data_IF_354739133529
#
_entry.id   IF_354739133529
#
_cell.length_a   1.000
_cell.length_b   1.000
_cell.length_c   1.000
_cell.angle_alpha   90.00
_cell.angle_beta   90.00
_cell.angle_gamma   90.00
#
_symmetry.space_group_name_H-M   'P 1'
#
loop_
_entity.id
_entity.type
_entity.pdbx_description
1 polymer ?
#
# COMPACT_ATOMS: atom_id res chain seq x y z
N UNK A 1 24.38 8.69 5.04
CA UNK A 1 23.55 9.20 3.52
C UNK A 1 23.65 7.93 2.56
N UNK A 2 24.41 6.90 2.53
CA UNK A 2 24.74 5.67 1.65
C UNK A 2 23.52 4.61 1.64
N UNK A 3 22.08 4.99 1.95
CA UNK A 3 21.70 3.59 1.89
C UNK A 3 21.34 3.68 0.70
N UNK A 4 21.07 2.49 0.09
CA UNK A 4 20.64 1.86 -1.42
C UNK A 4 18.90 1.92 -1.23
N UNK A 5 18.56 2.57 -2.23
CA UNK A 5 16.75 2.50 -2.29
C UNK A 5 16.70 1.26 -1.94
N UNK A 6 15.41 1.52 -1.39
CA UNK A 6 14.67 -0.09 -1.24
C UNK A 6 14.24 -0.47 -2.49
N UNK A 7 14.41 -1.99 -2.00
CA UNK A 7 13.87 -2.94 -3.21
C UNK A 7 12.29 -3.39 -2.97
N UNK A 8 11.60 -2.82 -3.62
CA UNK A 8 9.64 -2.94 -3.61
C UNK A 8 9.06 -2.45 -4.70
N UNK A 9 8.23 -3.39 -5.14
CA UNK A 9 6.82 -3.23 -6.23
C UNK A 9 6.54 -1.17 -5.59
N UNK A 10 6.33 -0.85 -4.64
CA UNK A 10 6.03 0.48 -4.70
C UNK A 10 6.97 1.19 -4.99
N UNK A 11 6.67 1.44 -6.48
CA UNK A 11 8.14 2.76 -7.02
C UNK A 11 7.94 4.18 -6.48
N UNK A 12 6.75 4.81 -6.20
CA UNK A 12 6.58 6.06 -5.79
C UNK A 12 7.01 6.20 -4.07
N UNK A 13 7.29 5.30 -3.18
CA UNK A 13 7.64 5.13 -2.32
C UNK A 13 9.32 4.72 -1.94
N UNK A 14 10.05 4.92 -2.82
CA UNK A 14 11.43 4.65 -3.03
C UNK A 14 12.25 5.92 -3.01
N UNK A 15 11.59 6.88 -3.09
CA UNK A 15 12.48 8.55 -2.59
C UNK A 15 13.07 8.32 -1.22
N UNK A 16 14.08 9.15 -1.21
CA UNK A 16 14.57 9.44 0.29
C UNK A 16 13.91 10.64 0.59
N UNK A 17 13.69 10.46 2.31
CA UNK A 17 13.05 11.88 2.66
C UNK A 17 13.67 13.25 3.06
N UNK A 18 13.73 13.86 2.45
CA UNK A 18 14.47 14.93 3.01
C UNK A 18 14.67 16.03 4.15
N UNK A 19 15.35 16.18 4.57
CA UNK A 19 15.36 17.37 5.76
C UNK A 19 14.53 17.54 6.50
N UNK A 20 13.63 18.84 5.62
CA UNK A 20 12.69 19.35 6.14
C UNK A 20 11.16 18.23 6.51
N UNK A 21 11.24 17.59 5.33
CA UNK A 21 9.59 16.23 5.47
C UNK A 21 10.19 15.48 6.91
N UNK A 22 11.60 15.47 7.15
CA UNK A 22 11.88 14.10 8.22
C UNK A 22 11.57 15.38 9.80
N UNK A 23 11.92 16.33 9.90
CA UNK A 23 11.52 17.34 11.07
C UNK A 23 10.14 17.20 11.53
N UNK A 24 9.12 17.13 10.58
CA UNK A 24 7.62 17.35 10.46
C UNK A 24 7.42 16.02 11.08
N UNK A 25 7.60 14.73 10.14
CA UNK A 25 7.60 13.55 10.42
C UNK A 25 7.70 13.20 12.09
N UNK A 26 8.99 13.31 12.00
CA UNK A 26 9.73 12.71 13.43
C UNK A 26 9.08 13.38 14.59
N UNK A 27 8.50 14.36 14.75
CA UNK A 27 7.45 15.32 15.45
C UNK A 27 5.86 14.71 15.40
N UNK A 28 5.37 14.75 14.31
CA UNK A 28 4.19 14.43 14.36
C UNK A 28 3.38 12.82 14.24
N UNK A 29 4.29 12.07 13.78
CA UNK A 29 4.13 11.06 13.59
C UNK A 29 4.02 9.81 15.01
N UNK A 30 2.82 9.17 14.97
CA UNK A 30 2.73 8.30 16.06
C UNK A 30 3.45 6.97 16.07
N UNK A 31 3.32 6.31 14.78
CA UNK A 31 3.43 5.00 14.58
C UNK A 31 4.13 4.89 13.29
N UNK A 32 5.06 3.92 12.85
CA UNK A 32 5.64 3.34 11.60
C UNK A 32 5.37 1.86 11.25
N UNK A 33 4.43 1.08 10.69
CA UNK A 33 4.05 0.44 10.04
C UNK A 33 5.01 -0.50 8.37
N UNK A 34 5.70 -1.21 9.28
CA UNK A 34 6.28 -2.19 7.89
C UNK A 34 5.28 -2.97 7.05
N UNK A 35 5.35 -3.19 6.43
CA UNK A 35 4.87 -4.31 5.32
C UNK A 35 5.38 -4.89 3.83
N UNK A 36 5.36 -6.05 3.88
CA UNK A 36 6.03 -6.86 2.81
C UNK A 36 4.80 -6.17 1.41
N UNK A 37 5.84 -6.30 0.32
CA UNK A 37 5.08 -6.47 -0.87
C UNK A 37 4.07 -7.08 -1.19
N UNK A 38 4.13 -8.66 -0.60
CA UNK A 38 2.91 -9.21 -0.39
C UNK A 38 1.73 -8.94 0.27
N UNK A 39 1.76 -8.05 1.38
CA UNK A 39 0.77 -7.10 1.94
C UNK A 39 0.30 -6.34 1.21
N UNK A 40 0.94 -5.86 0.01
CA UNK A 40 0.56 -4.70 -0.56
C UNK A 40 -0.42 -5.54 -1.59
N UNK A 41 0.19 -6.23 -2.16
CA UNK A 41 -0.91 -6.99 -3.08
C UNK A 41 -1.98 -7.71 -2.76
N UNK A 42 -2.06 -8.31 -1.43
CA UNK A 42 -3.55 -8.97 -1.12
C UNK A 42 -4.01 -7.43 -0.58
N UNK A 43 -3.56 -6.38 -0.13
CA UNK A 43 -4.23 -4.59 0.13
C UNK A 43 -4.92 -4.41 -1.20
N UNK A 44 -4.22 -4.07 -2.10
CA UNK A 44 -4.61 -3.74 -3.83
C UNK A 44 -6.01 -4.93 -3.97
N UNK A 45 -5.89 -6.24 -3.88
CA UNK A 45 -7.09 -6.73 -3.87
C UNK A 45 -8.24 -7.01 -3.04
N UNK A 46 -8.36 -6.33 -1.65
CA UNK A 46 -9.13 -5.74 -0.91
C UNK A 46 -9.42 -4.87 -1.25
N UNK A 47 -8.70 -4.02 -1.64
CA UNK A 47 -9.62 -2.61 -2.39
C UNK A 47 -10.13 -2.68 -3.85
N UNK A 48 -9.52 -3.70 -4.41
CA UNK A 48 -10.82 -3.77 -5.52
C UNK A 48 -12.11 -4.51 -5.30
N UNK A 49 -11.60 -5.52 -4.68
CA UNK A 49 -13.02 -6.39 -3.94
C UNK A 49 -13.68 -5.80 -3.45
N UNK A 50 -13.78 -4.55 -2.65
CA UNK A 50 -14.45 -4.00 -1.49
C UNK A 50 -15.06 -2.80 -2.03
N UNK A 51 -14.20 -2.09 -2.67
CA UNK A 51 -13.99 -0.73 -2.97
C UNK A 51 -14.89 -0.83 -4.65
N UNK A 52 -13.98 -1.78 -5.57
CA UNK A 52 -14.15 -1.48 -6.88
C UNK A 52 -13.46 -0.23 -7.15
N UNK A 53 -12.08 0.14 -7.00
CA UNK A 53 -11.37 1.08 -7.00
C UNK A 53 -10.00 -0.13 -7.64
N UNK A 54 -9.51 0.83 -8.61
CA UNK A 54 -8.27 0.31 -8.76
C UNK A 54 -7.45 0.84 -8.03
N UNK A 55 -5.88 0.82 -7.36
CA UNK A 55 -4.81 1.42 -6.75
C UNK A 55 -3.65 0.47 -7.04
N UNK A 56 -2.82 1.48 -7.58
CA UNK A 56 -1.25 1.10 -7.90
C UNK A 56 -0.34 0.92 -6.59
N UNK A 57 0.43 -0.38 -6.30
CA UNK A 57 0.87 -0.88 -5.19
C UNK A 57 1.37 0.44 -4.38
N UNK A 58 2.04 1.60 -4.61
CA UNK A 58 1.90 2.09 -3.74
C UNK A 58 0.89 3.07 -3.13
N UNK A 59 -0.32 3.13 -3.79
CA UNK A 59 -1.85 3.74 -3.30
C UNK A 59 -2.21 2.81 -2.41
N UNK A 60 -1.89 1.15 -2.10
CA UNK A 60 -2.24 0.19 -1.27
C UNK A 60 -1.38 0.34 0.36
N UNK A 61 -0.75 1.08 0.02
CA UNK A 61 0.49 1.02 1.40
C UNK A 61 -0.36 1.62 2.68
N UNK A 62 -1.26 1.87 3.02
CA UNK A 62 -2.24 2.40 3.67
C UNK A 62 -2.99 1.64 4.32
N UNK A 63 -3.99 0.55 3.47
CA UNK A 63 -5.06 -0.27 3.29
C UNK A 63 -4.07 -1.28 3.90
N UNK A 64 -2.56 -1.86 3.33
CA UNK A 64 -1.72 -2.92 3.72
C UNK A 64 -0.94 -2.68 5.15
N UNK A 65 -0.98 -1.33 5.78
CA UNK A 65 -0.43 -1.29 7.02
C UNK A 65 -1.64 -1.58 8.04
N UNK A 66 -2.86 -1.12 8.26
CA UNK A 66 -3.74 -1.02 8.98
C UNK A 66 -3.93 -2.81 9.05
N UNK A 67 -3.82 -3.55 7.71
CA UNK A 67 -4.20 -4.95 8.04
C UNK A 67 -3.24 -5.97 9.01
N UNK A 68 -1.83 -5.38 8.18
CA UNK A 68 -0.79 -5.99 9.14
C UNK A 68 -0.94 -5.70 10.43
N UNK A 69 -1.21 -4.36 10.81
CA UNK A 69 -1.17 -4.04 12.77
C UNK A 69 -2.47 -4.73 13.14
N UNK A 70 -3.65 -5.24 12.44
CA UNK A 70 -4.89 -6.20 12.66
C UNK A 70 -4.27 -7.20 13.25
N UNK A 71 -3.22 -7.55 11.81
CA UNK A 71 -3.11 -8.88 12.47
C UNK A 71 -2.00 -9.35 13.36
N UNK A 72 -0.85 -9.01 13.46
CA UNK A 72 0.30 -8.86 14.08
C UNK A 72 -0.47 -7.95 15.94
N UNK A 73 -1.23 -7.57 15.84
CA UNK A 73 -1.70 -7.22 17.24
C UNK A 73 -0.82 -5.77 17.40
N UNK A 74 -0.19 -5.33 16.88
CA UNK A 74 0.54 -4.30 16.36
C UNK A 74 -0.23 -2.97 16.36
N UNK A 75 -1.30 -2.77 17.36
CA UNK A 75 -2.06 -1.44 17.69
C UNK A 75 -1.42 -0.24 17.13
N UNK A 76 -2.77 0.71 16.10
CA UNK A 76 -2.03 1.53 15.94
C UNK A 76 -2.58 2.76 16.88
N UNK A 77 -1.92 3.47 17.93
CA UNK A 77 -2.41 3.82 18.89
C UNK A 77 -1.49 5.33 19.13
N UNK A 78 -1.96 6.30 19.66
CA UNK A 78 -1.18 7.35 19.85
C UNK A 78 -0.48 7.50 20.68
N UNK A 79 0.77 7.74 20.25
CA UNK A 79 1.85 8.21 21.19
C UNK A 79 2.18 8.78 22.25
N UNK A 80 1.04 9.76 22.47
CA UNK A 80 0.46 11.04 23.61
C UNK A 80 -0.27 9.63 24.65
N UNK A 81 -1.14 9.12 24.28
CA UNK A 81 -2.30 8.59 25.22
C UNK A 81 -1.99 7.01 25.25
N UNK A 82 -1.13 6.58 24.39
CA UNK A 82 -1.16 5.00 24.34
C UNK A 82 -2.56 4.05 24.11
N UNK A 83 -3.21 4.75 23.73
CA UNK A 83 -4.79 4.52 22.87
C UNK A 83 -4.89 4.13 21.25
N UNK A 84 -4.98 3.13 21.13
CA UNK A 84 -5.50 2.34 20.26
C UNK A 84 -6.95 3.61 19.51
N UNK A 85 -6.44 3.82 18.27
CA UNK A 85 -7.65 4.30 17.54
C UNK A 85 -8.78 3.71 17.07
N UNK A 86 -10.34 4.61 17.34
CA UNK A 86 -10.95 3.70 16.84
C UNK A 86 -11.75 3.81 15.45
N UNK A 87 -11.38 4.94 14.84
CA UNK A 87 -11.84 4.99 13.77
C UNK A 87 -10.67 5.49 12.68
N UNK A 88 -10.27 4.96 11.49
CA UNK A 88 -9.21 4.87 10.90
C UNK A 88 -9.58 5.12 9.61
N UNK A 89 -9.19 6.67 9.23
CA UNK A 89 -8.90 7.46 8.15
C UNK A 89 -7.89 6.51 6.96
N UNK A 90 -8.05 6.36 5.94
CA UNK A 90 -7.05 5.87 4.52
C UNK A 90 -7.18 6.29 3.67
N UNK A 91 -5.97 7.00 3.29
CA UNK A 91 -5.36 7.68 2.02
C UNK A 91 -4.81 6.39 0.64
N UNK A 92 -5.72 6.42 0.02
CA UNK A 92 -5.17 6.06 -1.24
C UNK A 92 -4.81 6.66 -2.19
N UNK A 93 -3.73 6.80 -2.62
CA UNK A 93 -2.64 8.15 -2.83
C UNK A 93 -2.55 8.20 -4.35
N UNK A 94 -2.61 7.30 -5.39
CA UNK A 94 -2.41 6.85 -6.42
C UNK A 94 -3.16 5.88 -7.32
N UNK A 95 -3.43 5.82 -8.31
CA UNK A 95 -3.75 4.59 -9.19
C UNK A 95 -3.32 4.83 -10.49
N UNK A 96 -1.79 5.00 -10.88
CA UNK A 96 -2.03 5.15 -12.21
C UNK A 96 -0.79 3.56 -12.29
N UNK A 97 -1.78 2.71 -12.48
CA UNK A 97 -1.37 1.19 -12.50
C UNK A 97 -1.36 1.17 -14.18
N UNK A 98 -0.81 0.57 -15.00
CA UNK A 98 -0.70 -0.18 -16.31
C UNK A 98 -1.60 -1.65 -16.36
N UNK A 99 -2.43 -1.62 -16.77
CA UNK A 99 -3.64 -3.27 -16.74
C UNK A 99 -3.63 -3.66 -18.07
N UNK A 100 -2.72 -3.24 -19.08
CA UNK A 100 -2.60 -4.17 -20.14
C UNK A 100 -2.11 -5.55 -19.85
N UNK A 101 -1.68 -6.26 -18.78
CA UNK A 101 -1.29 -7.49 -17.99
C UNK A 101 -2.71 -7.91 -18.08
N UNK A 102 -3.98 -7.43 -17.22
CA UNK A 102 -5.19 -8.14 -17.00
C UNK A 102 -5.78 -8.24 -18.50
N UNK A 103 -6.18 -6.84 -18.99
CA UNK A 103 -6.65 -7.19 -20.64
C UNK A 103 -6.33 -8.36 -21.57
N UNK A 104 -5.24 -8.56 -21.88
CA UNK A 104 -4.09 -9.12 -22.41
C UNK A 104 -4.26 -10.52 -22.11
N UNK A 105 -4.19 -10.69 -20.78
CA UNK A 105 -5.00 -12.25 -20.26
C UNK A 105 -6.12 -12.23 -20.51
N UNK A 106 -7.03 -11.27 -20.83
CA UNK A 106 -8.71 -11.45 -21.08
C UNK A 106 -8.78 -12.12 -22.13
N UNK A 107 -8.00 -11.12 -23.11
CA UNK A 107 -8.31 -11.07 -24.60
C UNK A 107 -7.46 -12.98 -25.39
N UNK A 108 -6.23 -13.18 -24.31
CA UNK A 108 -5.64 -14.37 -24.53
C UNK A 108 -7.29 -15.77 -24.02
N UNK A 109 -7.43 -15.53 -23.33
CA UNK A 109 -8.89 -16.71 -22.86
C UNK A 109 -9.74 -16.87 -23.81
N UNK A 110 -10.06 -15.75 -24.41
CA UNK A 110 -11.10 -15.90 -25.59
C UNK A 110 -10.96 -16.16 -26.81
N UNK A 111 -9.92 -16.04 -27.18
CA UNK A 111 -9.10 -16.96 -28.03
C UNK A 111 -8.80 -18.26 -27.37
N UNK A 112 -8.45 -18.71 -26.58
CA UNK A 112 -8.56 -19.72 -26.15
C UNK A 112 -9.50 -20.95 -26.18
N UNK A 113 -11.22 -20.22 -26.18
CA UNK A 113 -12.49 -20.35 -26.17
C UNK A 113 -12.74 -20.17 -27.57
N UNK A 114 -12.05 -19.84 -28.15
CA UNK A 114 -13.12 -19.82 -29.97
C UNK A 114 -12.30 -20.92 -30.34
N UNK A 115 -11.30 -21.74 -30.42
CA UNK A 115 -10.71 -22.96 -30.72
C UNK A 115 -9.70 -22.78 -31.52
N UNK A 116 -8.74 -21.85 -31.08
CA UNK A 116 -7.32 -21.83 -31.25
C UNK A 116 -6.53 -22.60 -29.85
#
# INVERSE_FOLDING_TARGET
>A
DQLAPPKTICDGLRAKMGHTSYDTFHRLVDNVVTVSDDDIIDAMQVVYDKCKLVVEPSGAAGVAAVRVAARDGVGLASRKTGKAFKNIGIILCGGNLDLSVLFDKIHGDIERLRGK
#
